data_IF_017460670932
#
_entry.id   IF_017460670932
#
_cell.length_a   1.000
_cell.length_b   1.000
_cell.length_c   1.000
_cell.angle_alpha   90.00
_cell.angle_beta   90.00
_cell.angle_gamma   90.00
#
_symmetry.space_group_name_H-M   'P 1'
#
loop_
_entity.id
_entity.type
_entity.pdbx_description
1 polymer ?
#
# COMPACT_ATOMS: atom_id res chain seq x y z
N UNK A 1 -9.22 4.15 20.07
CA UNK A 1 -8.55 2.77 19.56
C UNK A 1 -8.96 2.38 18.40
N UNK A 2 -8.08 2.11 17.69
CA UNK A 2 -7.94 1.90 16.29
C UNK A 2 -9.36 0.60 16.08
N UNK A 3 -9.92 0.33 15.06
CA UNK A 3 -10.87 -1.08 14.86
C UNK A 3 -9.56 -1.67 13.94
N UNK A 4 -10.13 -3.11 14.37
CA UNK A 4 -9.60 -3.87 13.64
C UNK A 4 -9.57 -4.26 11.88
N UNK A 5 -8.61 -4.71 10.92
CA UNK A 5 -8.76 -4.78 10.14
C UNK A 5 -10.01 -5.43 9.03
N UNK A 6 -10.03 -6.64 9.70
CA UNK A 6 -11.13 -7.43 9.42
C UNK A 6 -12.67 -6.01 9.02
N UNK A 7 -13.00 -5.53 10.50
CA UNK A 7 -14.26 -4.60 10.25
C UNK A 7 -13.96 -3.49 9.30
N UNK A 8 -12.79 -3.12 9.01
CA UNK A 8 -12.15 -2.30 7.76
C UNK A 8 -12.88 -2.54 6.43
N UNK A 9 -12.15 -3.83 5.93
CA UNK A 9 -12.24 -4.64 4.82
C UNK A 9 -13.97 -4.36 4.70
N UNK A 10 -14.77 -5.18 5.52
CA UNK A 10 -16.26 -5.65 5.66
C UNK A 10 -16.99 -4.18 5.32
N UNK A 11 -16.74 -3.02 5.66
CA UNK A 11 -17.16 -1.80 6.17
C UNK A 11 -17.12 -1.36 4.33
N UNK A 12 -15.56 -1.47 3.70
CA UNK A 12 -15.14 -1.11 2.01
C UNK A 12 -15.78 -1.98 1.27
N UNK A 13 -16.39 -3.71 1.47
CA UNK A 13 -16.70 -3.95 1.05
C UNK A 13 -18.45 -3.94 0.41
N UNK A 14 -19.23 -3.09 1.48
CA UNK A 14 -20.39 -2.78 1.61
C UNK A 14 -20.34 -1.48 0.70
N UNK A 15 -19.41 -0.50 0.42
CA UNK A 15 -18.99 0.51 0.04
C UNK A 15 -19.32 1.43 0.94
N UNK A 16 -19.41 1.50 2.37
CA UNK A 16 -19.35 2.82 3.72
C UNK A 16 -17.76 2.58 4.02
N UNK A 17 -17.52 4.08 4.17
CA UNK A 17 -16.29 5.17 4.28
C UNK A 17 -15.76 4.01 5.30
N UNK A 18 -14.18 4.22 5.39
CA UNK A 18 -13.44 4.18 6.50
C UNK A 18 -12.21 5.19 6.32
N UNK A 19 -11.89 5.24 7.64
CA UNK A 19 -10.78 6.36 7.96
C UNK A 19 -9.78 5.63 8.28
N UNK A 20 -8.19 5.99 7.26
CA UNK A 20 -6.66 5.62 7.42
C UNK A 20 -6.18 6.66 7.70
N UNK A 21 -5.66 6.47 9.06
CA UNK A 21 -4.78 7.41 9.70
C UNK A 21 -2.99 6.80 9.27
N UNK A 22 -1.95 7.50 8.87
CA UNK A 22 -0.40 7.36 8.57
C UNK A 22 0.24 7.60 10.07
N UNK A 23 1.99 7.33 9.68
CA UNK A 23 2.34 7.68 11.10
C UNK A 23 2.67 9.14 11.24
N UNK A 24 3.06 9.62 12.24
CA UNK A 24 3.45 10.94 12.75
C UNK A 24 4.32 11.34 12.05
N UNK A 25 5.34 10.38 12.29
CA UNK A 25 6.90 10.98 11.10
C UNK A 25 6.76 11.12 9.23
N UNK A 26 4.99 10.42 9.14
CA UNK A 26 5.18 10.69 7.73
C UNK A 26 4.43 11.87 7.05
N UNK A 27 3.15 11.57 7.09
CA UNK A 27 2.22 12.98 7.07
C UNK A 27 1.33 13.46 8.04
N UNK A 28 1.05 12.68 9.12
CA UNK A 28 0.26 12.79 10.24
C UNK A 28 -0.88 13.40 9.99
N UNK A 29 -1.29 12.69 9.27
CA UNK A 29 -2.68 12.97 8.28
C UNK A 29 -3.78 11.58 8.21
N UNK A 30 -5.18 11.97 7.91
CA UNK A 30 -6.13 10.55 8.07
C UNK A 30 -7.01 10.69 6.65
N UNK A 31 -7.06 9.94 5.79
CA UNK A 31 -7.76 9.63 4.42
C UNK A 31 -9.31 9.11 4.99
N UNK A 32 -10.16 9.73 4.31
CA UNK A 32 -11.38 9.32 3.99
C UNK A 32 -11.38 8.29 3.06
N UNK A 33 -11.31 6.68 3.01
CA UNK A 33 -11.64 5.97 1.78
C UNK A 33 -12.60 5.46 1.68
N UNK A 34 -12.89 4.93 0.28
CA UNK A 34 -14.23 4.13 -0.02
C UNK A 34 -13.49 3.42 -1.39
N UNK A 35 -14.09 1.87 -1.88
CA UNK A 35 -14.02 1.51 -2.67
C UNK A 35 -14.22 2.30 -3.77
N UNK A 36 -13.75 1.91 -5.33
CA UNK A 36 -13.80 2.78 -6.49
C UNK A 36 -15.60 2.45 -6.97
N UNK A 37 -15.26 0.87 -6.89
CA UNK A 37 -16.80 0.17 -7.53
C UNK A 37 -17.83 0.98 -6.72
N UNK A 38 -17.68 1.06 -5.62
CA UNK A 38 -18.83 1.57 -4.79
C UNK A 38 -18.87 3.37 -4.82
N UNK A 39 -18.56 4.18 -5.75
CA UNK A 39 -18.98 5.48 -5.64
C UNK A 39 -20.01 6.16 -5.95
N UNK A 40 -20.32 7.21 -5.47
CA UNK A 40 -21.57 7.42 -5.38
C UNK A 40 -21.84 9.07 -5.72
N UNK A 41 -22.95 9.81 -5.81
CA UNK A 41 -22.89 11.30 -6.52
C UNK A 41 -22.52 11.64 -4.53
N UNK A 42 -23.44 10.85 -3.68
CA UNK A 42 -23.55 11.10 -2.18
C UNK A 42 -22.41 11.00 -1.77
N UNK A 43 -21.65 9.85 -1.98
CA UNK A 43 -20.37 9.72 -1.43
C UNK A 43 -19.58 10.45 -2.10
N UNK A 44 -19.16 11.12 -2.77
CA UNK A 44 -18.47 12.53 -3.57
C UNK A 44 -18.90 13.90 -2.43
N UNK A 45 -20.15 14.00 -2.76
CA UNK A 45 -21.06 15.30 -1.71
C UNK A 45 -20.14 15.43 -0.49
N UNK A 46 -20.45 13.86 -0.06
CA UNK A 46 -20.16 14.19 1.52
C UNK A 46 -18.57 14.14 1.76
N UNK A 47 -17.72 13.02 0.87
CA UNK A 47 -15.92 13.39 0.76
C UNK A 47 -15.91 15.25 0.85
N UNK A 48 -16.12 15.93 -0.19
CA UNK A 48 -16.03 17.17 -0.55
C UNK A 48 -16.96 18.22 1.15
N UNK A 49 -17.93 17.68 1.39
CA UNK A 49 -18.14 18.66 2.53
C UNK A 49 -17.62 18.36 3.66
N UNK A 50 -17.21 17.34 4.56
CA UNK A 50 -16.78 17.16 5.45
C UNK A 50 -15.24 16.41 6.00
N UNK A 51 -14.87 15.88 4.46
CA UNK A 51 -13.18 15.36 4.66
C UNK A 51 -12.67 17.19 3.67
N UNK A 52 -13.08 17.41 2.89
CA UNK A 52 -12.91 18.43 2.16
C UNK A 52 -11.51 18.99 1.45
N UNK A 53 -10.58 17.68 1.67
CA UNK A 53 -9.51 17.40 1.18
C UNK A 53 -9.37 17.06 -0.32
N UNK A 54 -8.22 17.23 -1.22
CA UNK A 54 -8.41 16.41 -2.62
C UNK A 54 -9.53 15.18 -2.71
N UNK A 55 -10.05 15.28 -3.37
CA UNK A 55 -10.90 13.81 -4.24
C UNK A 55 -9.53 13.40 -5.36
N UNK A 56 -8.83 12.25 -4.76
CA UNK A 56 -8.11 11.37 -5.33
C UNK A 56 -8.28 10.04 -5.85
N UNK A 57 -8.21 9.21 -7.13
CA UNK A 57 -8.26 8.14 -7.04
C UNK A 57 -7.17 7.17 -7.31
N UNK A 58 -6.60 6.48 -6.07
CA UNK A 58 -5.63 5.53 -5.93
C UNK A 58 -5.85 4.05 -7.06
N UNK A 59 -5.06 4.12 -8.09
CA UNK A 59 -5.27 2.73 -8.54
C UNK A 59 -3.82 1.91 -9.16
N UNK A 60 -4.00 0.71 -9.92
CA UNK A 60 -2.72 0.21 -10.03
C UNK A 60 -2.15 0.95 -11.56
N UNK A 61 -0.64 0.48 -11.23
CA UNK A 61 -0.22 0.96 -12.77
C UNK A 61 -0.74 0.64 -13.76
N UNK A 62 -1.23 -1.35 -14.08
CA UNK A 62 -2.05 -1.71 -15.46
C UNK A 62 -3.16 -1.05 -15.51
N UNK A 63 -4.02 -0.61 -14.28
CA UNK A 63 -5.00 0.63 -14.74
C UNK A 63 -5.15 1.95 -15.42
N UNK A 64 -3.66 2.33 -15.20
CA UNK A 64 -3.56 3.41 -15.85
C UNK A 64 -3.19 3.75 -16.89
N UNK A 65 -2.24 2.64 -17.24
CA UNK A 65 -1.59 2.05 -18.95
C UNK A 65 -2.69 1.87 -19.48
N UNK A 66 -3.65 1.10 -19.34
CA UNK A 66 -4.83 0.84 -20.04
C UNK A 66 -5.92 2.28 -20.29
N UNK A 67 -5.90 2.99 -19.60
CA UNK A 67 -6.54 3.99 -19.62
C UNK A 67 -5.86 4.98 -20.54
N UNK A 68 -4.42 4.77 -20.69
CA UNK A 68 -3.73 5.91 -21.22
C UNK A 68 -2.88 7.06 -20.37
N UNK A 69 -3.31 6.93 -19.49
CA UNK A 69 -2.82 8.08 -17.73
C UNK A 69 -1.58 8.22 -17.77
N UNK A 70 -1.18 9.40 -18.07
CA UNK A 70 0.45 9.42 -18.07
C UNK A 70 0.69 10.17 -16.61
N UNK A 71 2.90 10.00 -16.23
CA UNK A 71 2.24 11.05 -14.82
C UNK A 71 2.40 12.64 -15.45
N UNK A 72 1.37 13.30 -14.44
CA UNK A 72 1.77 14.62 -14.67
C UNK A 72 2.87 15.40 -14.21
N UNK A 73 3.87 14.61 -13.60
CA UNK A 73 4.87 15.54 -13.31
C UNK A 73 6.29 14.53 -13.68
N UNK A 74 7.34 14.78 -13.77
CA UNK A 74 8.53 13.93 -14.45
C UNK A 74 9.14 13.43 -12.77
N UNK A 75 9.79 12.24 -12.90
CA UNK A 75 9.97 11.46 -11.42
C UNK A 75 11.40 12.11 -11.10
N UNK A 76 11.52 12.90 -11.75
CA UNK A 76 12.79 14.01 -10.80
C UNK A 76 12.36 14.77 -9.99
N UNK A 77 11.22 14.89 -9.78
CA UNK A 77 10.53 16.20 -9.20
C UNK A 77 10.88 15.66 -7.34
N UNK A 78 11.26 16.42 -7.23
CA UNK A 78 11.67 16.21 -5.64
C UNK A 78 10.47 16.90 -4.57
N UNK A 79 9.33 15.93 -4.46
CA UNK A 79 8.52 15.80 -3.70
C UNK A 79 8.78 14.72 -2.59
N UNK A 80 8.76 15.42 -1.21
CA UNK A 80 9.07 14.94 0.04
C UNK A 80 8.45 13.04 0.20
N UNK A 81 6.86 13.11 -0.59
CA UNK A 81 6.51 11.90 0.17
C UNK A 81 6.42 11.39 -1.21
N UNK A 82 7.04 11.27 -2.50
CA UNK A 82 6.98 10.58 -3.37
C UNK A 82 5.42 10.24 -4.17
N UNK A 83 4.43 10.98 -3.92
CA UNK A 83 2.79 10.44 -4.52
C UNK A 83 3.02 11.03 -5.80
N UNK A 84 2.48 9.53 -6.45
CA UNK A 84 2.39 9.43 -7.71
C UNK A 84 1.31 9.78 -8.63
N UNK A 85 1.75 11.33 -8.75
CA UNK A 85 0.02 12.48 -9.28
C UNK A 85 -0.06 12.52 -10.60
N UNK A 86 -0.93 11.23 -11.23
CA UNK A 86 -1.21 11.56 -12.92
C UNK A 86 -2.22 12.57 -13.43
N UNK A 87 -1.88 12.59 -14.79
CA UNK A 87 -2.58 13.78 -15.82
C UNK A 87 -4.07 13.42 -14.88
N UNK A 88 -4.73 14.79 -14.86
CA UNK A 88 -5.94 14.82 -14.38
C UNK A 88 -6.84 14.54 -15.24
N UNK A 89 -8.33 13.99 -14.63
CA UNK A 89 -9.07 13.35 -16.00
C UNK A 89 -10.58 13.94 -15.70
N UNK A 90 -11.16 14.16 -16.62
CA UNK A 90 -12.96 13.71 -16.45
C UNK A 90 -13.20 12.82 -16.94
N UNK A 91 -14.53 12.23 -17.55
CA UNK A 91 -15.72 11.59 -17.89
C UNK A 91 -15.60 12.08 -19.61
N UNK A 92 -15.45 11.21 -20.48
CA UNK A 92 -15.66 12.29 -21.90
C UNK A 92 -17.29 12.85 -21.90
N UNK A 93 -18.45 11.72 -21.53
CA UNK A 93 -19.86 11.98 -21.94
C UNK A 93 -20.39 11.77 -20.20
N UNK A 94 -21.87 11.99 -20.48
CA UNK A 94 -22.31 12.26 -19.02
C UNK A 94 -22.22 13.02 -18.08
N UNK A 95 -21.65 14.23 -18.49
CA UNK A 95 -20.83 14.93 -17.57
C UNK A 95 -21.34 16.37 -17.80
N UNK A 96 -21.02 17.58 -17.47
CA UNK A 96 -21.17 18.49 -17.87
C UNK A 96 -19.55 19.31 -17.57
N UNK A 97 -19.52 20.17 -16.57
CA UNK A 97 -18.04 20.85 -16.32
C UNK A 97 -17.19 19.97 -15.34
N UNK A 98 -17.52 18.98 -14.93
CA UNK A 98 -16.71 17.96 -14.56
C UNK A 98 -16.47 17.90 -12.87
N UNK A 99 -17.11 19.22 -12.01
CA UNK A 99 -16.64 19.77 -10.89
C UNK A 99 -17.49 18.80 -10.20
N UNK A 100 -18.68 18.97 -10.10
CA UNK A 100 -20.11 18.73 -9.51
C UNK A 100 -19.93 17.41 -9.13
N UNK A 101 -20.50 16.83 -7.99
CA UNK A 101 -20.67 15.19 -7.29
C UNK A 101 -20.78 14.79 -7.83
N UNK A 102 -22.04 14.22 -8.58
CA UNK A 102 -22.50 13.68 -9.80
C UNK A 102 -21.49 13.47 -11.28
N UNK A 103 -20.48 14.37 -11.40
CA UNK A 103 -20.10 14.72 -12.94
C UNK A 103 -18.57 13.65 -12.33
N UNK A 104 -18.00 14.03 -10.90
CA UNK A 104 -16.84 13.06 -10.02
C UNK A 104 -16.90 11.64 -10.12
N UNK A 105 -18.05 11.69 -9.40
CA UNK A 105 -18.60 10.55 -9.03
C UNK A 105 -18.65 9.30 -10.59
N UNK A 106 -19.18 9.83 -12.06
CA UNK A 106 -19.02 9.31 -13.41
C UNK A 106 -18.02 9.14 -13.71
N UNK A 107 -17.11 10.28 -13.83
CA UNK A 107 -15.50 10.12 -13.16
C UNK A 107 -14.93 9.21 -13.23
N UNK A 108 -14.84 8.90 -11.35
CA UNK A 108 -14.61 7.46 -11.00
C UNK A 108 -15.12 6.15 -11.46
N UNK A 109 -16.54 6.02 -11.74
CA UNK A 109 -17.15 5.32 -12.31
C UNK A 109 -16.23 4.70 -14.26
N UNK A 110 -16.15 5.21 -14.35
CA UNK A 110 -15.60 5.56 -15.75
C UNK A 110 -13.90 4.94 -15.68
N UNK A 111 -13.48 5.24 -14.35
CA UNK A 111 -11.68 5.00 -13.97
C UNK A 111 -12.12 3.42 -13.51
N UNK A 112 -13.02 3.25 -13.06
CA UNK A 112 -13.26 1.60 -12.25
C UNK A 112 -13.75 0.89 -13.21
N UNK A 113 -14.21 1.06 -14.41
CA UNK A 113 -14.79 0.24 -15.15
C UNK A 113 -13.46 -0.40 -16.41
N UNK A 114 -13.50 -2.21 -15.87
CA UNK A 114 -12.46 -2.67 -16.38
C UNK A 114 -12.41 -2.34 -18.55
N UNK A 115 -13.49 -1.71 -18.69
CA UNK A 115 -13.94 -1.74 -20.23
C UNK A 115 -13.78 -0.56 -20.55
N UNK A 116 -13.49 0.51 -20.04
CA UNK A 116 -13.20 1.63 -19.82
C UNK A 116 -11.60 1.56 -20.94
N UNK A 117 -11.42 2.74 -22.17
CA UNK A 117 -10.86 2.97 -22.62
C UNK A 117 -10.05 4.27 -23.16
N UNK A 118 -9.06 4.67 -23.25
CA UNK A 118 -8.62 5.81 -23.34
C UNK A 118 -8.96 7.32 -23.76
N UNK A 119 -10.49 6.51 -24.38
CA UNK A 119 -11.53 7.79 -25.60
C UNK A 119 -12.49 8.01 -24.27
N UNK A 120 -12.78 7.40 -23.37
CA UNK A 120 -13.76 7.54 -22.21
C UNK A 120 -13.34 8.95 -21.68
N UNK A 121 -12.58 9.02 -21.21
CA UNK A 121 -11.45 10.90 -20.71
C UNK A 121 -11.19 11.70 -21.71
N UNK A 122 -11.37 12.59 -20.95
CA UNK A 122 -10.47 13.97 -21.69
C UNK A 122 -9.47 14.37 -20.18
N UNK A 123 -8.73 15.43 -20.83
CA UNK A 123 -7.46 15.85 -20.12
C UNK A 123 -7.08 16.98 -20.58
N UNK A 124 -7.18 18.16 -19.25
CA UNK A 124 -7.46 17.57 -18.32
C UNK A 124 -8.93 17.98 -17.60
N UNK A 125 -8.81 17.56 -16.19
CA UNK A 125 -10.48 17.29 -15.54
C UNK A 125 -10.12 17.22 -14.20
N UNK A 126 -11.17 16.91 -13.10
CA UNK A 126 -11.37 17.37 -11.93
C UNK A 126 -11.33 16.25 -10.54
N UNK A 127 -10.81 15.02 -11.45
CA UNK A 127 -10.59 14.02 -10.70
C UNK A 127 -8.71 13.78 -10.76
N UNK A 128 -8.23 13.37 -9.98
CA UNK A 128 -6.56 13.46 -9.57
C UNK A 128 -6.24 11.74 -9.35
N UNK A 129 -5.88 10.95 -10.47
CA UNK A 129 -5.43 9.36 -10.11
C UNK A 129 -3.75 9.77 -9.88
N UNK A 130 -3.88 8.66 -8.58
CA UNK A 130 -2.59 8.40 -7.96
C UNK A 130 -1.91 6.91 -8.46
N UNK A 131 -0.88 6.95 -9.15
CA UNK A 131 -0.30 5.44 -9.35
C UNK A 131 -0.23 4.68 -7.72
N UNK A 132 -0.58 3.92 -7.27
CA UNK A 132 -0.12 2.79 -6.40
C UNK A 132 0.95 1.88 -6.59
N UNK A 133 1.96 1.68 -5.86
CA UNK A 133 3.27 1.49 -6.27
C UNK A 133 3.00 -0.76 -5.68
N UNK A 134 3.66 -0.90 -6.84
CA UNK A 134 3.36 -2.62 -6.83
C UNK A 134 3.85 -3.19 -5.40
N UNK A 135 3.16 -4.36 -4.95
CA UNK A 135 3.37 -4.45 -3.52
C UNK A 135 2.39 -3.76 -2.35
N UNK A 136 1.85 -2.34 -3.02
CA UNK A 136 0.64 -2.03 -1.80
C UNK A 136 1.14 -1.26 -0.41
N UNK A 137 0.86 -1.41 0.42
CA UNK A 137 1.54 -0.89 1.83
C UNK A 137 2.98 -1.24 2.19
N UNK A 138 2.76 -2.60 2.08
CA UNK A 138 4.13 -3.25 2.33
C UNK A 138 5.42 -2.78 1.40
N UNK A 139 5.36 -2.17 0.39
CA UNK A 139 6.48 -1.04 -0.02
C UNK A 139 6.54 -0.13 0.16
N UNK A 140 5.42 0.98 0.27
CA UNK A 140 5.26 2.37 0.30
C UNK A 140 4.22 2.54 1.49
N UNK A 141 4.31 2.49 2.44
CA UNK A 141 2.96 3.23 3.40
C UNK A 141 3.16 4.57 3.97
N UNK A 142 1.95 4.54 2.39
CA UNK A 142 1.04 5.77 2.32
C UNK A 142 -0.75 5.31 1.39
N UNK A 143 -1.14 6.39 1.93
CA UNK A 143 -2.72 6.06 1.87
C UNK A 143 -3.42 5.64 0.32
N UNK A 144 -2.35 5.91 -0.73
CA UNK A 144 -2.86 5.78 -2.05
C UNK A 144 -2.51 3.92 -1.73
N UNK A 145 -1.24 3.46 -1.36
CA UNK A 145 -1.42 1.81 -1.22
C UNK A 145 -2.26 1.21 -0.62
N UNK A 146 -2.51 1.98 0.63
CA UNK A 146 -3.79 1.52 1.67
C UNK A 146 -4.94 1.23 1.06
N UNK A 147 -5.74 2.82 0.01
CA UNK A 147 -6.81 2.44 -0.38
C UNK A 147 -6.56 1.44 -1.26
N UNK A 148 -5.86 1.23 -2.62
CA UNK A 148 -5.56 0.05 -3.01
C UNK A 148 -5.97 -1.04 -2.49
N UNK A 149 -5.14 -1.72 -1.75
CA UNK A 149 -4.90 -2.74 -0.85
C UNK A 149 -6.28 -3.17 0.00
N UNK A 150 -6.87 -1.94 0.53
CA UNK A 150 -7.87 -2.54 0.96
C UNK A 150 -9.66 -3.08 0.20
N UNK A 151 -9.18 -2.10 -1.22
CA UNK A 151 -10.26 -2.55 -2.41
C UNK A 151 -9.68 -3.99 -2.67
N UNK A 152 -8.84 -4.71 -2.39
CA UNK A 152 -8.41 -5.97 -3.02
C UNK A 152 -8.42 -6.46 -1.88
N UNK A 153 -8.56 -6.45 -0.76
CA UNK A 153 -8.79 -7.09 0.36
C UNK A 153 -10.36 -7.06 1.01
N UNK A 154 -11.03 -5.92 0.28
CA UNK A 154 -12.34 -6.50 0.23
C UNK A 154 -13.26 -7.20 -0.95
N UNK A 155 -12.52 -7.45 -1.91
CA UNK A 155 -13.00 -8.55 -3.17
C UNK A 155 -13.21 -7.56 -4.59
N UNK A 156 -12.66 -6.16 -4.36
CA UNK A 156 -13.26 -5.19 -5.13
C UNK A 156 -11.84 -4.82 -5.98
N UNK A 157 -12.28 -3.93 -7.06
CA UNK A 157 -11.12 -3.72 -8.02
C UNK A 157 -10.29 -2.66 -7.58
N UNK A 158 -9.02 -3.11 -8.18
CA UNK A 158 -7.51 -2.46 -7.14
C UNK A 158 -8.02 -0.89 -7.69
N UNK A 159 -9.36 -0.37 -7.14
CA UNK A 159 -9.38 1.37 -7.16
C UNK A 159 -9.77 1.93 -5.55
N UNK A 160 -9.27 2.61 -5.25
CA UNK A 160 -9.97 3.36 -4.18
C UNK A 160 -9.70 4.62 -4.12
N UNK A 161 -11.08 5.31 -3.41
CA UNK A 161 -10.76 6.97 -3.69
C UNK A 161 -10.38 6.97 -2.50
N UNK A 162 -10.15 8.27 -2.36
CA UNK A 162 -9.32 9.08 -1.51
C UNK A 162 -9.82 10.54 -1.09
N UNK A 163 -9.45 10.62 0.37
CA UNK A 163 -10.02 12.38 0.10
C UNK A 163 -9.44 12.53 1.65
N UNK A 164 -8.17 13.63 1.79
CA UNK A 164 -7.83 13.87 3.14
C UNK A 164 -8.85 14.33 3.89
N UNK A 165 -8.80 14.24 5.62
CA UNK A 165 -9.58 14.96 6.43
C UNK A 165 -9.20 16.26 6.78
N UNK A 166 -10.20 17.35 6.59
CA UNK A 166 -9.44 19.05 6.88
C UNK A 166 -10.19 18.98 8.39
N UNK A 167 -9.88 20.19 9.13
CA UNK A 167 -10.89 20.11 10.29
C UNK A 167 -11.68 21.82 9.50
N UNK A 168 -12.51 22.01 10.37
CA UNK A 168 -13.33 23.61 9.99
C UNK A 168 -12.44 24.85 9.80
N UNK A 169 -10.82 25.14 10.47
CA UNK A 169 -10.56 25.83 10.11
C UNK A 169 -9.09 25.81 8.81
N UNK A 170 -9.73 25.11 8.38
CA UNK A 170 -8.71 24.50 7.22
C UNK A 170 -7.46 23.98 7.20
N UNK A 171 -7.30 23.93 8.09
CA UNK A 171 -6.24 22.70 8.93
C UNK A 171 -6.10 21.41 9.05
N UNK A 172 -5.49 20.22 8.49
CA UNK A 172 -5.27 19.08 8.48
C UNK A 172 -5.86 18.45 9.93
N UNK A 173 -6.32 17.49 9.67
CA UNK A 173 -6.88 16.78 11.32
C UNK A 173 -6.07 15.67 11.47
N UNK A 174 -5.94 15.71 12.71
CA UNK A 174 -5.06 14.80 13.31
C UNK A 174 -5.74 13.77 14.23
N UNK A 175 -4.73 12.96 14.63
CA UNK A 175 -5.23 11.33 15.41
C UNK A 175 -6.72 11.88 16.36
N UNK A 176 -6.63 12.79 17.43
CA UNK A 176 -7.35 13.01 17.96
C UNK A 176 -8.70 13.75 17.29
N UNK A 177 -8.82 14.57 16.50
CA UNK A 177 -9.79 15.00 15.08
C UNK A 177 -9.97 13.66 14.65
N UNK A 178 -9.33 12.83 14.18
CA UNK A 178 -9.91 11.40 13.34
C UNK A 178 -11.17 10.33 14.33
N UNK A 179 -10.60 10.35 15.19
CA UNK A 179 -11.34 9.70 16.58
C UNK A 179 -13.07 10.43 16.46
N UNK A 180 -12.39 11.66 16.64
CA UNK A 180 -14.03 12.33 16.92
C UNK A 180 -14.83 12.27 15.61
N UNK A 181 -14.05 12.37 14.39
CA UNK A 181 -15.02 12.55 13.18
C UNK A 181 -15.26 11.38 12.72
N UNK A 182 -14.78 10.21 12.64
CA UNK A 182 -15.23 9.07 13.01
C UNK A 182 -15.92 8.16 13.82
N UNK A 183 -15.71 8.77 14.93
CA UNK A 183 -17.46 8.65 16.03
C UNK A 183 -18.65 9.71 15.68
N UNK A 184 -18.37 10.55 14.83
CA UNK A 184 -19.44 11.23 14.75
C UNK A 184 -20.20 10.82 13.40
N UNK A 185 -19.30 10.18 12.10
CA UNK A 185 -20.14 10.30 11.17
C UNK A 185 -20.13 8.11 11.83
N UNK A 186 -20.01 7.72 12.35
CA UNK A 186 -20.14 6.69 12.23
C UNK A 186 -19.29 5.49 11.88
N UNK A 187 -18.08 5.94 11.26
CA UNK A 187 -17.02 5.18 10.69
C UNK A 187 -15.84 4.45 11.48
N UNK A 188 -15.43 2.91 10.72
CA UNK A 188 -14.11 2.56 10.86
C UNK A 188 -13.26 3.48 10.67
N UNK A 189 -12.31 3.51 12.23
CA UNK A 189 -11.06 3.79 11.79
C UNK A 189 -9.64 3.17 12.11
N UNK A 190 -8.29 2.61 11.45
CA UNK A 190 -7.35 2.32 11.56
C UNK A 190 -6.40 3.06 11.08
N UNK A 191 -4.89 2.34 10.76
CA UNK A 191 -3.54 2.50 10.59
C UNK A 191 -3.00 1.81 9.35
N UNK A 192 -2.48 2.89 8.03
CA UNK A 192 -1.34 1.84 7.75
C UNK A 192 -0.66 1.05 8.22
N UNK A 193 -0.25 1.21 9.58
CA UNK A 193 0.43 0.28 10.19
C UNK A 193 -0.19 -0.99 10.49
N UNK A 194 -1.38 -0.55 11.08
CA UNK A 194 -2.20 -1.87 11.32
C UNK A 194 -2.41 -2.87 10.07
N UNK A 195 -2.59 -1.86 8.99
CA UNK A 195 -2.88 -3.08 7.44
C UNK A 195 -1.32 -3.43 7.59
N UNK A 196 -0.43 -3.19 7.32
CA UNK A 196 0.87 -3.94 7.28
C UNK A 196 1.08 -4.74 7.59
N UNK A 197 0.62 -5.11 9.33
CA UNK A 197 0.54 -5.62 10.07
C UNK A 197 -0.05 -7.46 9.59
N UNK A 198 -1.57 -6.73 9.27
CA UNK A 198 -2.26 -7.29 8.73
C UNK A 198 -2.19 -8.31 7.52
N UNK A 199 -1.52 -7.55 6.80
CA UNK A 199 -1.46 -8.30 5.04
C UNK A 199 -0.18 -8.82 5.60
N UNK A 200 1.15 -8.50 6.72
CA UNK A 200 2.02 -9.59 6.91
C UNK A 200 1.57 -10.85 7.51
N UNK A 201 1.26 -10.42 8.57
CA UNK A 201 0.57 -12.07 8.73
C UNK A 201 -0.26 -12.90 7.88
N UNK A 202 -0.84 -12.54 7.16
CA UNK A 202 -1.29 -13.28 6.37
C UNK A 202 -0.83 -13.72 4.81
N UNK A 203 -0.43 -13.25 4.04
CA UNK A 203 0.20 -12.70 2.69
C UNK A 203 0.93 -13.60 2.44
N UNK A 204 1.49 -14.62 1.71
CA UNK A 204 2.55 -15.14 1.42
C UNK A 204 3.41 -14.40 0.51
N UNK A 205 4.49 -13.56 1.03
CA UNK A 205 5.21 -12.78 0.01
C UNK A 205 6.49 -13.43 -0.27
N UNK A 206 6.73 -14.32 -0.11
CA UNK A 206 7.97 -14.97 -0.63
C UNK A 206 7.92 -16.22 -1.20
N UNK A 207 8.72 -16.52 -2.36
CA UNK A 207 8.61 -17.82 -3.35
C UNK A 207 9.95 -18.11 -3.65
N UNK A 208 9.80 -19.87 -3.35
CA UNK A 208 10.96 -20.33 -3.76
C UNK A 208 11.54 -20.05 -5.02
N UNK A 209 12.70 -19.85 -5.23
CA UNK A 209 13.49 -19.66 -6.64
C UNK A 209 14.35 -20.85 -7.39
N UNK A 210 14.93 -21.39 -5.87
CA UNK A 210 15.65 -22.83 -6.23
C UNK A 210 16.37 -22.75 -4.82
N UNK A 211 17.28 -24.17 -5.04
CA UNK A 211 17.99 -24.93 -3.77
C UNK A 211 19.21 -25.32 -4.10
N UNK A 212 20.36 -25.08 -3.29
CA UNK A 212 21.66 -26.09 -3.61
C UNK A 212 22.09 -27.09 -2.47
N UNK A 213 22.94 -27.37 -2.54
CA UNK A 213 23.63 -28.07 -1.80
C UNK A 213 25.27 -26.97 -1.39
N UNK A 214 25.04 -27.11 -0.07
CA UNK A 214 26.20 -25.50 0.26
C UNK A 214 26.93 -26.33 1.09
N UNK A 215 28.37 -27.26 0.67
CA UNK A 215 29.46 -28.05 1.87
C UNK A 215 30.05 -26.79 2.14
N UNK A 216 30.06 -26.71 3.49
CA UNK A 216 31.21 -25.64 4.10
C UNK A 216 31.78 -26.23 5.26
N UNK A 217 33.07 -25.45 6.12
CA UNK A 217 33.69 -25.85 7.14
C UNK A 217 33.42 -26.19 8.02
N UNK A 218 31.61 -26.18 8.12
CA UNK A 218 30.63 -26.21 9.41
C UNK A 218 29.60 -27.60 9.24
N UNK A 219 29.83 -27.96 7.55
CA UNK A 219 29.44 -29.23 7.40
C UNK A 219 28.43 -28.96 5.94
N UNK A 220 27.55 -29.40 5.62
CA UNK A 220 26.53 -29.43 4.67
C UNK A 220 25.46 -28.85 5.11
N UNK A 221 25.17 -27.65 4.10
CA UNK A 221 23.87 -27.06 4.34
C UNK A 221 23.20 -27.26 3.06
N UNK A 222 21.89 -27.42 3.25
CA UNK A 222 20.64 -27.09 2.38
C UNK A 222 20.35 -25.68 2.28
N UNK A 223 20.95 -24.71 1.01
CA UNK A 223 20.68 -23.22 0.47
C UNK A 223 19.39 -22.98 -0.18
N UNK A 224 18.60 -22.83 0.39
CA UNK A 224 17.00 -21.69 -0.10
C UNK A 224 17.17 -20.67 -0.33
N UNK A 225 16.96 -20.51 -1.83
CA UNK A 225 16.84 -19.17 -2.64
C UNK A 225 15.25 -18.60 -2.44
N UNK A 226 14.80 -17.77 -1.50
CA UNK A 226 13.57 -17.12 -1.54
C UNK A 226 13.75 -15.97 -1.76
N UNK A 227 12.35 -14.96 -3.22
CA UNK A 227 12.74 -14.19 -3.72
C UNK A 227 11.53 -13.51 -2.89
N UNK A 228 11.27 -12.42 -2.62
CA UNK A 228 10.54 -11.79 -2.24
C UNK A 228 8.76 -11.31 -3.34
N UNK A 229 7.74 -11.60 -3.13
CA UNK A 229 6.91 -10.87 -4.32
C UNK A 229 7.07 -9.65 -4.41
N UNK A 230 7.06 -8.80 -3.47
CA UNK A 230 6.87 -7.61 -2.99
C UNK A 230 8.39 -6.52 -3.74
N UNK A 231 9.37 -7.31 -3.70
CA UNK A 231 10.77 -6.43 -4.23
C UNK A 231 11.67 -7.27 -4.79
N UNK A 232 12.39 -6.81 -5.00
CA UNK A 232 13.85 -7.06 -6.15
C UNK A 232 14.58 -8.15 -5.48
N UNK A 233 14.08 -8.17 -3.92
CA UNK A 233 14.94 -8.60 -2.81
C UNK A 233 15.00 -10.41 -2.89
N UNK A 234 16.27 -11.21 -2.97
CA UNK A 234 16.35 -12.57 -2.97
C UNK A 234 16.82 -12.35 -1.42
N UNK A 235 16.47 -13.47 -0.57
CA UNK A 235 17.20 -14.24 0.68
C UNK A 235 17.37 -15.41 0.62
N UNK A 236 18.34 -15.50 1.91
CA UNK A 236 19.55 -17.48 1.53
C UNK A 236 18.70 -17.73 3.07
N UNK A 237 17.88 -19.04 2.95
CA UNK A 237 17.88 -19.83 4.28
C UNK A 237 19.16 -21.09 3.62
N UNK A 238 19.92 -20.80 4.85
CA UNK A 238 20.75 -22.30 5.25
C UNK A 238 19.89 -22.95 6.65
N UNK A 239 20.15 -24.57 5.90
CA UNK A 239 19.43 -25.39 6.49
C UNK A 239 20.23 -26.40 6.52
N UNK A 240 20.52 -27.03 7.82
CA UNK A 240 20.81 -28.61 8.31
C UNK A 240 19.92 -29.22 8.66
N UNK A 241 19.97 -30.17 8.01
CA UNK A 241 19.11 -31.56 8.60
C UNK A 241 17.39 -31.29 8.60
N UNK A 242 16.65 -31.84 9.06
CA UNK A 242 15.06 -31.71 9.14
C UNK A 242 14.43 -30.91 10.34
N UNK A 243 14.54 -29.36 10.27
CA UNK A 243 13.71 -28.36 11.27
C UNK A 243 12.48 -28.61 11.39
N UNK A 244 11.51 -28.97 10.41
CA UNK A 244 10.30 -29.03 10.12
C UNK A 244 9.83 -30.34 11.32
N UNK A 245 11.17 -31.32 11.62
CA UNK A 245 10.45 -32.63 12.66
C UNK A 245 11.07 -31.80 14.01
N UNK A 246 11.60 -30.93 14.28
CA UNK A 246 11.97 -30.64 15.51
C UNK A 246 10.68 -29.53 16.41
N UNK A 247 10.68 -29.63 17.75
CA UNK A 247 9.45 -29.13 18.13
C UNK A 247 10.29 -27.68 18.40
N UNK A 248 10.88 -27.26 18.51
CA UNK A 248 12.15 -25.89 18.65
C UNK A 248 13.55 -26.15 18.04
N UNK A 249 13.21 -25.58 16.44
CA UNK A 249 14.86 -25.48 15.99
C UNK A 249 15.37 -24.01 16.22
N UNK A 250 16.57 -24.86 16.32
CA UNK A 250 17.67 -23.93 16.32
C UNK A 250 17.79 -22.46 15.28
N UNK A 251 17.40 -21.46 15.55
CA UNK A 251 17.24 -20.36 14.48
C UNK A 251 18.16 -19.06 15.22
N UNK A 252 18.70 -18.55 13.44
CA UNK A 252 19.36 -17.08 13.50
C UNK A 252 18.71 -15.99 12.08
N UNK A 253 18.60 -15.13 12.64
CA UNK A 253 17.99 -14.57 11.51
C UNK A 253 19.38 -13.43 11.44
N UNK A 254 19.72 -13.73 10.30
CA UNK A 254 21.25 -12.77 9.74
C UNK A 254 21.51 -11.40 9.02
N UNK A 255 21.46 -10.35 9.05
CA UNK A 255 21.60 -9.13 8.15
C UNK A 255 22.60 -9.12 7.95
N UNK A 256 22.65 -9.07 5.91
CA UNK A 256 23.54 -9.17 4.96
C UNK A 256 24.54 -8.04 5.50
N UNK A 257 25.98 -7.94 5.82
CA UNK A 257 26.92 -6.97 6.43
C UNK A 257 28.00 -7.23 4.89
N UNK A 258 28.15 -6.43 3.88
CA UNK A 258 28.74 -6.50 2.90
C UNK A 258 30.50 -6.25 3.90
N UNK A 259 30.68 -5.70 4.24
CA UNK A 259 32.03 -5.29 4.60
C UNK A 259 32.37 -6.29 5.92
N UNK A 260 31.66 -6.76 6.78
CA UNK A 260 31.80 -7.72 7.59
C UNK A 260 32.21 -9.18 7.56
N UNK A 261 30.96 -9.78 6.42
CA UNK A 261 30.38 -10.97 6.00
C UNK A 261 31.61 -11.50 4.85
N UNK A 262 32.14 -10.45 4.42
CA UNK A 262 32.70 -11.12 2.94
C UNK A 262 34.24 -10.29 2.75
N UNK A 263 34.26 -9.07 3.29
CA UNK A 263 35.61 -8.79 3.65
C UNK A 263 36.47 -8.43 5.03
N UNK A 264 35.80 -9.40 5.67
CA UNK A 264 36.30 -9.20 7.06
C UNK A 264 36.67 -8.57 7.81
N UNK A 265 35.90 -7.03 7.89
CA UNK A 265 36.50 -6.19 8.37
C UNK A 265 36.17 -5.79 9.78
N UNK A 266 37.07 -5.50 10.74
CA UNK A 266 37.79 -5.10 12.30
C UNK A 266 36.49 -4.22 13.02
N UNK A 267 35.81 -3.24 11.82
CA UNK A 267 34.92 -2.32 12.53
C UNK A 267 33.26 -2.66 13.02
N UNK A 268 33.23 -4.23 12.61
CA UNK A 268 31.81 -4.87 12.87
C UNK A 268 32.41 -5.90 13.22
N UNK A 269 31.40 -6.94 14.12
CA UNK A 269 32.00 -8.33 14.04
C UNK A 269 30.66 -9.20 13.55
N UNK A 270 29.95 -9.25 12.14
CA UNK A 270 28.96 -9.55 11.69
C UNK A 270 29.54 -10.89 10.96
N UNK A 271 30.67 -10.75 10.32
CA UNK A 271 31.22 -11.75 9.71
C UNK A 271 31.42 -13.13 10.97
N UNK A 272 32.04 -12.98 11.63
CA UNK A 272 32.17 -13.61 13.24
C UNK A 272 30.86 -14.11 13.65
N UNK A 273 29.70 -12.95 13.75
CA UNK A 273 28.69 -13.85 14.01
C UNK A 273 28.42 -15.11 13.22
N UNK A 274 28.16 -14.39 12.16
CA UNK A 274 27.47 -15.45 10.86
C UNK A 274 28.14 -17.01 11.21
N UNK A 275 29.85 -16.79 11.32
CA UNK A 275 30.54 -17.86 11.16
C UNK A 275 30.14 -18.81 12.70
N UNK A 276 30.04 -17.98 13.69
CA UNK A 276 29.64 -19.03 14.52
C UNK A 276 28.30 -19.15 14.59
N UNK A 277 27.16 -18.82 14.25
CA UNK A 277 25.94 -18.98 14.25
C UNK A 277 25.57 -20.44 13.19
N UNK A 278 26.52 -20.40 11.74
CA UNK A 278 26.53 -21.65 11.08
C UNK A 278 27.27 -22.95 12.44
N UNK A 279 28.67 -22.51 12.72
CA UNK A 279 28.77 -23.31 13.63
C UNK A 279 28.05 -24.29 14.78
N UNK A 280 27.60 -23.22 15.16
CA UNK A 280 26.12 -23.60 16.50
C UNK A 280 25.17 -24.73 15.71
N UNK A 281 24.87 -24.23 14.52
CA UNK A 281 23.62 -24.88 14.22
C UNK A 281 24.32 -26.18 13.17
#
# INVERSE_FOLDING_TARGET
>A
MFDPIDDVIKDMSEGRFVVIADDESRENEGDLIIAGDKITDAAINFMVTHARGLVCVAMTGENLQRLGISRMCPRSSKDRFETAFMESVDARREVSTGISAPDRAKTIQVLANPNSVPEDLVRPGHIFPLEARPGGVLRRAGHTEAAVDLAVLAGLSPIGVICEIMREDGEMARLPDLLKFSKENRLKISSVADLIAYRRKREKLIVIRGDAQLPTKHGDFKMILYKSTISSETHIALVMGEPEKQESPLVRVHSECLTGDVFGSLRCDCGTQLDTAMQMI
#
